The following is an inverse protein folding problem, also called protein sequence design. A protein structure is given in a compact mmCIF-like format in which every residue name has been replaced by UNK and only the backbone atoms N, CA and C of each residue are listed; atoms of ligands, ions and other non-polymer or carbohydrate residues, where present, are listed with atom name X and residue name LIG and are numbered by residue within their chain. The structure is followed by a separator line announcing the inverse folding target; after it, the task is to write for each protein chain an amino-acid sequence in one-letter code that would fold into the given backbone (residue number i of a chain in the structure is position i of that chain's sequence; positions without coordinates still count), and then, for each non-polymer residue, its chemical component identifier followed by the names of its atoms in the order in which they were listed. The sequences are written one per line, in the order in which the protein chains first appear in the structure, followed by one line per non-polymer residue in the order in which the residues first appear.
data_IF_273568092654
#
_entry.id   IF_273568092654
#
_cell.length_a   1.000
_cell.length_b   1.000
_cell.length_c   1.000
_cell.angle_alpha   90.00
_cell.angle_beta   90.00
_cell.angle_gamma   90.00
#
_symmetry.space_group_name_H-M   'P 1'
#
loop_
_entity.id
_entity.type
_entity.pdbx_description
1 polymer ?
#
# COMPACT_ATOMS: atom_id res chain seq x y z
N UNK A 1 -3.94 6.14 -21.14
CA UNK A 1 -2.55 5.44 -20.53
C UNK A 1 -3.10 3.76 -20.60
N UNK A 2 -1.88 2.71 -21.36
CA UNK A 2 -2.78 1.42 -21.23
C UNK A 2 -2.78 0.89 -19.57
N UNK A 3 -2.00 1.29 -18.68
CA UNK A 3 -1.97 0.79 -17.59
C UNK A 3 -2.82 1.01 -16.93
N UNK A 4 -3.44 2.16 -16.85
CA UNK A 4 -4.65 2.63 -15.94
C UNK A 4 -5.99 1.79 -15.82
N UNK A 5 -6.70 1.07 -16.84
CA UNK A 5 -7.56 0.15 -16.45
C UNK A 5 -7.16 -1.15 -15.52
N UNK A 6 -6.07 -1.93 -15.89
CA UNK A 6 -5.23 -2.98 -15.86
C UNK A 6 -5.47 -2.88 -13.86
N UNK A 7 -4.34 -1.54 -13.48
CA UNK A 7 -3.67 -1.31 -12.50
C UNK A 7 -5.21 -1.12 -11.63
N UNK A 8 -6.39 -0.02 -12.16
CA UNK A 8 -7.18 0.00 -11.07
C UNK A 8 -8.23 -1.42 -11.01
N UNK A 9 -7.94 -2.49 -12.29
CA UNK A 9 -8.71 -3.75 -11.68
C UNK A 9 -8.24 -4.39 -10.51
N UNK A 10 -6.21 -4.28 -10.61
CA UNK A 10 -5.77 -4.87 -9.75
C UNK A 10 -5.90 -4.45 -8.19
N UNK A 11 -5.95 -2.73 -8.22
CA UNK A 11 -5.93 -2.24 -6.59
C UNK A 11 -7.35 -2.34 -6.06
N UNK A 12 -8.94 -2.39 -7.03
CA UNK A 12 -10.17 -2.52 -6.70
C UNK A 12 -10.25 -4.17 -5.91
N UNK A 13 -9.91 -5.24 -7.04
CA UNK A 13 -9.53 -6.61 -6.56
C UNK A 13 -9.08 -6.87 -4.92
N UNK A 14 -7.52 -6.35 -5.13
CA UNK A 14 -6.92 -6.29 -3.56
C UNK A 14 -7.79 -5.78 -2.87
N UNK A 15 -8.11 -4.19 -2.41
CA UNK A 15 -8.70 -4.05 -1.97
C UNK A 15 -10.12 -4.94 -1.22
N UNK A 16 -10.98 -5.34 -2.19
CA UNK A 16 -12.02 -6.73 -1.80
C UNK A 16 -11.00 -7.41 -1.13
N UNK A 17 -9.85 -7.99 -1.32
CA UNK A 17 -9.69 -9.49 -1.13
C UNK A 17 -8.94 -9.25 0.42
N UNK A 18 -8.19 -7.39 0.79
CA UNK A 18 -8.14 -7.35 2.01
C UNK A 18 -9.60 -6.80 2.89
N UNK A 19 -10.36 -6.31 2.46
CA UNK A 19 -11.75 -7.06 2.92
C UNK A 19 -12.33 -7.03 3.80
N UNK A 20 -12.38 -8.72 2.61
CA UNK A 20 -12.78 -10.11 3.20
C UNK A 20 -11.80 -10.75 3.99
N UNK A 21 -10.52 -10.51 3.87
CA UNK A 21 -9.56 -11.19 5.01
C UNK A 21 -9.89 -10.89 6.38
N UNK A 22 -10.15 -9.37 6.61
CA UNK A 22 -10.52 -8.23 8.01
C UNK A 22 -11.41 -8.98 8.46
N UNK A 23 -12.72 -9.19 7.22
CA UNK A 23 -13.71 -9.74 7.92
C UNK A 23 -13.88 -11.11 8.68
N UNK A 24 -12.62 -11.76 8.11
CA UNK A 24 -12.96 -13.26 8.30
C UNK A 24 -11.83 -13.68 9.47
N UNK A 25 -10.79 -12.43 9.65
CA UNK A 25 -10.02 -12.51 10.59
C UNK A 25 -10.56 -11.97 12.08
N UNK A 26 -11.20 -10.98 11.77
CA UNK A 26 -12.36 -10.54 12.96
C UNK A 26 -13.28 -11.76 13.64
N UNK A 27 -13.99 -12.11 12.80
CA UNK A 27 -14.93 -13.23 12.74
C UNK A 27 -14.28 -14.24 13.69
N UNK A 28 -13.46 -14.72 12.95
CA UNK A 28 -12.59 -16.28 13.24
C UNK A 28 -11.68 -16.14 14.27
N UNK A 29 -11.38 -14.65 14.90
CA UNK A 29 -10.49 -14.30 15.64
C UNK A 29 -8.88 -15.17 15.11
N UNK A 30 -8.77 -14.48 14.04
CA UNK A 30 -7.28 -14.69 13.44
C UNK A 30 -6.36 -13.88 13.87
N UNK A 31 -6.61 -12.93 13.93
CA UNK A 31 -5.63 -11.56 14.78
C UNK A 31 -5.04 -12.43 15.79
N UNK A 32 -5.99 -12.79 16.92
CA UNK A 32 -5.73 -13.40 18.54
C UNK A 32 -4.77 -14.98 18.02
N UNK A 33 -5.47 -15.69 17.09
CA UNK A 33 -4.93 -17.13 16.90
C UNK A 33 -3.49 -17.42 15.71
N UNK A 34 -3.05 -16.13 15.13
CA UNK A 34 -2.10 -16.29 14.44
C UNK A 34 -1.45 -14.86 14.07
N UNK A 35 -0.61 -14.63 15.18
CA UNK A 35 0.57 -13.34 14.91
C UNK A 35 1.04 -12.83 14.25
N UNK A 36 0.99 -13.90 12.66
CA UNK A 36 1.57 -13.02 11.54
C UNK A 36 0.63 -12.30 11.01
N UNK A 37 -0.62 -12.72 11.06
CA UNK A 37 -1.77 -12.73 10.10
C UNK A 37 -1.95 -10.93 10.35
N UNK A 38 -1.87 -10.50 11.91
CA UNK A 38 -1.70 -8.83 11.76
C UNK A 38 -0.74 -8.13 10.78
N UNK A 39 0.61 -8.57 11.25
CA UNK A 39 1.72 -8.61 9.96
C UNK A 39 1.55 -8.78 8.60
N UNK A 40 0.72 -9.37 7.98
CA UNK A 40 0.19 -9.44 6.72
C UNK A 40 -0.78 -8.31 6.38
N UNK A 41 -1.75 -8.40 7.15
CA UNK A 41 -2.43 -7.20 6.74
C UNK A 41 -2.20 -5.66 6.92
N UNK A 42 -1.32 -5.24 7.77
CA UNK A 42 -0.45 -4.15 7.08
C UNK A 42 0.69 -3.88 6.40
N UNK A 43 1.39 -5.42 5.77
CA UNK A 43 1.53 -5.44 4.56
C UNK A 43 0.93 -4.63 3.30
N UNK A 44 -0.21 -5.82 3.23
CA UNK A 44 -0.69 -5.94 2.03
C UNK A 44 -1.62 -4.42 1.97
N UNK A 45 -2.08 -3.73 3.03
CA UNK A 45 -2.47 -2.22 3.61
C UNK A 45 -1.76 -1.15 3.30
N UNK A 46 -0.61 -1.39 3.57
CA UNK A 46 0.72 -0.28 2.76
C UNK A 46 1.03 -0.37 1.86
N UNK A 47 0.83 -1.59 0.87
CA UNK A 47 1.26 -1.90 -0.39
C UNK A 47 -0.23 -1.54 -1.38
N UNK A 48 -0.97 -1.60 -0.72
CA UNK A 48 -2.78 -0.66 -1.27
C UNK A 48 -2.62 0.45 -0.94
N UNK A 49 -2.22 1.01 -0.05
CA UNK A 49 -2.03 2.47 0.02
C UNK A 49 -1.21 3.20 -1.21
N UNK A 50 -0.28 2.66 -0.93
CA UNK A 50 1.25 3.27 -1.54
C UNK A 50 1.38 3.18 -3.38
N UNK A 51 0.29 1.85 -3.70
CA UNK A 51 -0.15 1.77 -5.31
C UNK A 51 -0.94 2.90 -5.44
N UNK A 52 -1.65 3.37 -4.82
CA UNK A 52 -3.15 3.35 -4.93
C UNK A 52 -2.52 5.54 -5.29
N UNK A 53 -1.36 5.56 -4.22
CA UNK A 53 -1.29 7.30 -4.35
C UNK A 53 -0.30 7.26 -5.62
N UNK A 54 0.53 6.50 -5.43
CA UNK A 54 0.90 6.29 -7.07
C UNK A 54 0.42 6.12 -8.53
N UNK A 55 -0.90 5.08 -8.39
CA UNK A 55 -1.69 5.12 -9.38
C UNK A 55 -2.42 6.67 -9.55
N UNK A 56 -2.60 6.99 -8.73
CA UNK A 56 -3.85 7.88 -8.98
C UNK A 56 -2.54 9.64 -9.45
N UNK A 57 -1.27 9.52 -9.25
CA UNK A 57 -0.19 10.60 -9.44
C UNK A 57 0.25 10.12 -10.89
N UNK A 58 0.00 8.68 -11.60
CA UNK A 58 1.32 8.46 -12.41
C UNK A 58 0.14 7.73 -13.66
N UNK A 59 -0.97 7.15 -13.50
CA UNK A 59 -1.41 6.24 -14.36
C UNK A 59 -2.65 6.45 -14.61
N UNK A 60 -3.31 7.79 -13.39
CA UNK A 60 -4.96 7.27 -13.40
C UNK A 60 -4.85 8.26 -14.82
N UNK A 61 -4.29 9.21 -14.90
CA UNK A 61 -4.27 10.49 -16.01
C UNK A 61 -5.27 11.54 -15.15
N UNK A 62 -5.54 11.54 -13.90
CA UNK A 62 -6.19 12.26 -13.44
C UNK A 62 -5.33 14.30 -13.02
N UNK A 63 -3.99 13.79 -13.11
CA UNK A 63 -3.07 14.70 -12.28
C UNK A 63 -1.98 14.93 -13.59
N UNK A 64 -1.69 16.13 -14.01
CA UNK A 64 -0.66 16.29 -14.98
C UNK A 64 0.77 16.70 -14.48
N UNK A 65 1.43 15.09 -14.09
CA UNK A 65 2.88 15.43 -13.35
C UNK A 65 3.34 15.33 -14.53
N UNK A 66 4.63 15.90 -14.34
CA UNK A 66 5.88 15.85 -15.50
C UNK A 66 6.86 14.61 -15.58
N UNK A 67 6.79 13.90 -16.91
CA UNK A 67 7.19 12.46 -17.48
C UNK A 67 8.39 12.48 -16.95
N UNK A 68 8.89 12.60 -15.63
CA UNK A 68 10.78 12.94 -16.03
C UNK A 68 10.87 11.90 -14.32
N UNK A 69 10.07 11.53 -13.82
CA UNK A 69 10.06 11.25 -12.29
C UNK A 69 11.34 10.47 -11.75
N UNK A 70 11.79 10.57 -10.48
CA UNK A 70 12.85 9.62 -10.30
C UNK A 70 12.42 8.11 -9.66
N UNK A 71 13.36 7.46 -9.53
CA UNK A 71 12.66 6.23 -8.37
C UNK A 71 12.49 6.81 -7.06
N UNK A 72 13.31 8.24 -6.30
CA UNK A 72 13.22 8.20 -4.99
C UNK A 72 11.29 8.90 -4.89
N UNK A 73 11.34 9.74 -5.91
CA UNK A 73 9.59 10.52 -5.81
C UNK A 73 9.25 9.31 -5.89
N UNK A 74 9.03 8.15 -6.13
CA UNK A 74 7.99 7.07 -5.96
C UNK A 74 7.99 6.07 -4.89
N UNK A 75 9.32 6.24 -4.33
CA UNK A 75 10.05 6.07 -2.79
C UNK A 75 9.05 6.97 -2.08
N UNK A 76 9.05 8.09 -1.82
CA UNK A 76 8.63 8.96 -1.44
C UNK A 76 7.27 9.20 -0.92
N UNK A 77 6.74 9.01 -2.22
CA UNK A 77 5.06 9.27 -2.41
C UNK A 77 4.45 8.18 -1.37
N UNK A 78 5.15 6.86 -1.84
CA UNK A 78 4.33 5.45 -1.06
C UNK A 78 4.94 5.17 -0.06
N UNK A 79 5.85 5.78 0.32
CA UNK A 79 6.63 5.78 2.20
C UNK A 79 5.42 7.49 2.55
N UNK A 80 5.18 8.34 2.39
CA UNK A 80 4.33 9.24 3.16
C UNK A 80 2.66 8.81 3.11
N UNK A 81 2.00 8.30 1.91
CA UNK A 81 1.22 7.70 2.08
C UNK A 81 0.78 6.36 2.72
N UNK A 82 1.68 5.64 2.98
CA UNK A 82 1.47 4.25 3.52
C UNK A 82 1.40 4.53 4.88
N UNK A 83 2.46 5.40 5.30
CA UNK A 83 2.97 5.34 6.73
C UNK A 83 1.80 6.32 7.65
N UNK A 84 1.71 7.70 6.47
CA UNK A 84 -0.04 8.15 7.13
C UNK A 84 -0.77 7.30 7.35
N UNK A 85 -1.57 6.31 6.82
CA UNK A 85 -2.30 5.52 6.92
C UNK A 85 -2.06 4.61 7.92
N UNK A 86 -0.82 4.00 8.30
CA UNK A 86 -0.13 3.01 9.16
C UNK A 86 -0.33 3.77 10.36
N UNK A 87 -0.61 5.19 10.83
CA UNK A 87 0.00 6.08 11.97
C UNK A 87 -1.74 6.09 12.43
N UNK A 88 -2.87 6.23 11.27
CA UNK A 88 -3.98 6.94 11.57
C UNK A 88 -4.53 5.25 11.93
N UNK A 89 -4.05 4.23 11.41
CA UNK A 89 -4.73 2.82 12.02
C UNK A 89 -4.45 2.17 13.19
N UNK A 90 -3.15 3.06 13.99
CA UNK A 90 -2.63 2.66 15.05
C UNK A 90 -3.14 3.57 16.01
N UNK A 91 -3.67 4.39 15.65
CA UNK A 91 -4.22 5.67 16.52
C UNK A 91 -5.40 5.04 16.90
N UNK A 92 -6.16 4.51 16.07
CA UNK A 92 -7.83 3.51 15.89
C UNK A 92 -7.89 2.53 16.66
N UNK A 93 -7.08 1.57 16.62
CA UNK A 93 -6.64 0.46 17.45
C UNK A 93 -6.46 0.72 18.68
N UNK A 94 -5.99 2.12 19.68
CA UNK A 94 -5.76 2.81 20.22
C UNK A 94 -7.09 2.80 21.18
N UNK A 95 -7.80 3.50 20.03
CA UNK A 95 -9.07 4.20 20.73
C UNK A 95 -9.92 3.34 20.60
N UNK A 96 -9.73 1.89 19.97
CA UNK A 96 -10.59 1.35 20.00
C UNK A 96 -10.44 0.22 20.68
N UNK A 97 -9.35 0.22 22.01
CA UNK A 97 -9.03 -0.51 23.13
C UNK A 97 -8.93 -1.71 22.08
N UNK A 98 -8.37 -2.03 21.05
CA UNK A 98 -8.13 -3.36 20.75
C UNK A 98 -6.81 -4.12 21.24
N UNK A 99 -5.64 -2.84 21.94
CA UNK A 99 -4.30 -2.89 22.10
C UNK A 99 -4.62 -3.45 23.86
N UNK A 100 -5.53 -3.30 24.91
CA UNK A 100 -5.72 -4.08 25.97
C UNK A 100 -5.43 -5.34 26.12
N UNK A 101 -5.21 -6.46 25.31
CA UNK A 101 -4.62 -7.40 25.50
C UNK A 101 -3.38 -7.75 25.65
N UNK A 102 -2.61 -7.22 24.73
CA UNK A 102 -0.87 -7.88 24.74
C UNK A 102 -0.02 -6.54 25.33
N UNK A 103 1.22 -7.27 26.12
CA UNK A 103 2.26 -6.68 26.52
C UNK A 103 2.74 -6.79 25.60
N UNK A 104 3.31 -5.36 25.33
CA UNK A 104 4.63 -5.16 24.24
C UNK A 104 3.70 -4.28 22.83
N UNK A 105 2.18 -3.33 23.29
CA UNK A 105 1.84 -3.07 21.95
C UNK A 105 2.67 -2.10 21.26
N UNK A 106 3.55 -1.55 22.59
CA UNK A 106 4.45 -0.21 21.51
C UNK A 106 5.51 -1.19 20.09
N UNK A 107 5.92 -2.39 20.67
CA UNK A 107 6.71 -3.60 19.88
C UNK A 107 6.24 -3.97 18.52
N UNK A 108 4.29 -3.94 19.02
CA UNK A 108 3.52 -4.18 18.06
C UNK A 108 3.41 -3.16 17.08
N UNK A 109 3.54 -1.88 17.28
CA UNK A 109 3.05 -0.94 17.01
C UNK A 109 4.31 -0.76 15.83
N UNK A 110 5.57 -0.93 16.31
CA UNK A 110 6.61 -1.07 15.58
C UNK A 110 6.90 -1.41 14.46
N UNK A 111 6.08 -2.86 14.43
CA UNK A 111 6.59 -3.93 13.53
C UNK A 111 5.23 -3.51 12.87
N UNK A 112 3.89 -3.09 13.14
CA UNK A 112 3.11 -2.73 12.06
C UNK A 112 3.11 -1.25 10.84
N UNK A 113 4.09 -0.67 11.82
CA UNK A 113 4.18 0.61 10.93
C UNK A 113 5.99 -0.04 10.02
N UNK A 114 6.09 -0.65 10.53
CA UNK A 114 7.31 -1.22 9.74
C UNK A 114 6.81 -2.14 8.47
N UNK A 115 5.98 -2.59 8.64
CA UNK A 115 5.48 -3.60 7.73
C UNK A 115 4.68 -2.68 6.59
N UNK A 116 3.92 -1.90 6.78
CA UNK A 116 3.31 -0.40 6.52
C UNK A 116 3.97 -0.07 5.36
N UNK A 117 5.46 0.04 5.85
CA UNK A 117 6.24 0.88 5.20
C UNK A 117 6.92 0.22 4.27
N UNK A 118 6.81 -1.16 4.57
CA UNK A 118 7.41 -2.07 3.55
C UNK A 118 6.74 -2.48 2.24
N UNK A 119 5.40 -2.68 2.64
CA UNK A 119 4.17 -2.97 1.88
C UNK A 119 4.52 -1.29 0.72
N UNK A 120 4.30 -0.50 0.97
CA UNK A 120 4.43 0.80 0.66
C UNK A 120 6.01 0.50 -0.72
N UNK A 121 7.08 0.44 -0.33
CA UNK A 121 8.42 0.47 -0.83
C UNK A 121 8.48 -0.49 -2.31
N UNK A 122 7.32 -1.39 -1.65
CA UNK A 122 7.43 -2.71 -2.39
C UNK A 122 6.54 -1.95 -3.81
N UNK A 123 5.13 -1.45 -3.55
CA UNK A 123 4.52 -1.05 -4.28
C UNK A 123 5.07 0.15 -5.59
N UNK A 124 5.89 0.64 -5.04
CA UNK A 124 7.21 2.10 -5.89
C UNK A 124 7.79 1.28 -6.77
N UNK A 125 8.27 -0.04 -6.38
CA UNK A 125 9.43 -0.78 -6.87
C UNK A 125 8.54 -1.27 -8.11
N UNK A 126 7.68 -1.86 -7.74
CA UNK A 126 6.68 -2.30 -9.21
C UNK A 126 6.11 -1.45 -9.98
N UNK A 127 5.54 -0.13 -9.58
CA UNK A 127 4.90 0.61 -10.31
C UNK A 127 5.77 1.60 -10.92
N UNK A 128 7.34 1.90 -10.83
CA UNK A 128 8.11 2.95 -10.90
C UNK A 128 8.94 1.70 -12.30
N UNK A 129 8.77 0.13 -12.32
CA UNK A 129 9.36 -0.87 -13.13
C UNK A 129 8.35 -0.54 -14.48
N UNK A 130 7.18 -0.53 -14.14
CA UNK A 130 6.29 -0.44 -14.94
C UNK A 130 6.45 0.95 -16.07
N UNK A 131 6.06 2.09 -15.09
CA UNK A 131 6.82 3.63 -15.69
C UNK A 131 7.73 3.57 -16.58
N UNK A 132 9.18 2.89 -16.38
CA UNK A 132 10.07 3.10 -17.14
C UNK A 132 9.61 2.06 -18.44
N UNK A 133 9.08 1.54 -18.67
CA UNK A 133 8.49 0.17 -19.76
C UNK A 133 7.27 1.15 -20.23
N UNK A 134 6.58 1.70 -20.12
CA UNK A 134 5.58 2.81 -20.19
C UNK A 134 6.67 4.06 -21.46
N UNK A 135 7.25 4.55 -20.33
CA UNK A 135 8.21 5.37 -21.42
C UNK A 135 9.34 5.02 -22.40
N UNK A 136 9.49 3.84 -22.51
CA UNK A 136 10.75 3.58 -23.70
C UNK A 136 9.78 2.95 -24.43
N UNK A 137 8.16 2.54 -24.47
CA UNK A 137 7.49 2.29 -25.50
C UNK A 137 6.68 3.72 -26.35
N UNK A 138 6.80 4.22 -25.43
CA UNK A 138 6.17 5.84 -26.13
C UNK A 138 7.41 6.38 -26.92
N UNK A 139 8.90 6.60 -27.06
CA UNK A 139 9.51 6.72 -27.52
C UNK A 139 9.71 6.07 -28.29
N UNK A 140 9.78 4.72 -28.52
CA UNK A 140 10.09 3.88 -30.11
C UNK A 140 8.56 4.09 -31.11
N UNK A 141 8.03 4.62 -30.59
CA UNK A 141 6.51 4.79 -31.44
C UNK A 141 6.65 6.06 -31.99
N UNK A 142 7.12 7.42 -31.73
CA UNK A 142 7.68 8.53 -32.28
C UNK A 142 8.76 8.83 -33.05
N UNK A 143 9.76 7.70 -32.78
CA UNK A 143 10.74 7.52 -33.74
C UNK A 143 10.66 6.99 -34.90
#
# INVERSE_FOLDING_TARGET
MILKKPFFLFLFLLVLVIGVLQQFAVYYYWYWLYVWFDILMHFLGGFWFGFSALWILFFSGYLKIPDRKTFGFFVLVAFCSSISVGIAWEIFEYIAGVTSFVDGYVFDTVKDLIMDTFGGIVSAIFLYKAYQKQIIKNNNVIS
#
